data_IF_957622700485
#
_entry.id   IF_957622700485
#
_cell.length_a   1.000
_cell.length_b   1.000
_cell.length_c   1.000
_cell.angle_alpha   90.00
_cell.angle_beta   90.00
_cell.angle_gamma   90.00
#
_symmetry.space_group_name_H-M   'P 1'
#
loop_
_entity.id
_entity.type
_entity.pdbx_description
1 polymer ?
#
# COMPACT_ATOMS: atom_id res chain seq x y z
N UNK A 1 -35.39 13.35 -1.61
CA UNK A 1 -34.66 13.79 -1.98
C UNK A 1 -33.46 13.34 -1.96
N UNK A 2 -32.86 11.47 -1.84
CA UNK A 2 -31.59 11.11 -1.91
C UNK A 2 -30.97 10.95 -2.92
N UNK A 3 -32.32 10.22 -3.96
CA UNK A 3 -31.62 9.90 -5.35
C UNK A 3 -30.39 10.80 -6.25
N UNK A 4 -30.11 12.03 -5.75
CA UNK A 4 -28.93 12.59 -6.43
C UNK A 4 -27.35 12.15 -6.34
N UNK A 5 -27.32 12.36 -4.76
CA UNK A 5 -26.17 11.88 -4.55
C UNK A 5 -25.27 10.62 -4.97
N UNK A 6 -26.43 9.57 -4.64
CA UNK A 6 -25.73 8.44 -5.02
C UNK A 6 -25.38 7.96 -6.91
N UNK A 7 -26.46 8.80 -7.55
CA UNK A 7 -26.11 8.65 -8.49
C UNK A 7 -24.44 9.72 -8.66
N UNK A 8 -24.28 10.61 -8.31
CA UNK A 8 -22.93 11.47 -8.79
C UNK A 8 -21.99 10.58 -7.97
N UNK A 9 -21.91 10.18 -6.92
CA UNK A 9 -21.13 8.75 -6.26
C UNK A 9 -20.47 8.11 -7.12
N UNK A 10 -21.51 7.59 -8.24
CA UNK A 10 -21.63 6.27 -8.96
C UNK A 10 -20.86 6.84 -10.25
N UNK A 11 -21.30 8.17 -11.02
CA UNK A 11 -20.76 8.43 -11.80
C UNK A 11 -19.03 9.02 -11.84
N UNK A 12 -18.95 9.51 -10.74
CA UNK A 12 -17.19 9.93 -10.52
C UNK A 12 -16.78 8.53 -10.15
N UNK A 13 -16.90 7.10 -9.30
CA UNK A 13 -16.58 6.05 -9.58
C UNK A 13 -16.14 4.97 -10.68
N UNK A 14 -17.27 5.51 -11.80
CA UNK A 14 -17.19 5.15 -13.26
C UNK A 14 -16.02 5.92 -13.88
N UNK A 15 -15.89 7.16 -13.77
CA UNK A 15 -15.12 8.12 -14.64
C UNK A 15 -13.58 7.41 -13.45
N UNK A 16 -13.28 8.04 -12.21
CA UNK A 16 -11.92 7.22 -11.91
C UNK A 16 -11.46 6.01 -12.26
N UNK A 17 -12.76 4.52 -12.37
CA UNK A 17 -12.30 3.43 -12.27
C UNK A 17 -11.65 3.15 -14.13
N UNK A 18 -12.20 3.91 -14.74
CA UNK A 18 -11.39 4.48 -16.01
C UNK A 18 -10.53 4.79 -16.38
N UNK A 19 -9.99 6.26 -15.83
CA UNK A 19 -8.57 6.61 -15.20
C UNK A 19 -8.06 5.43 -14.89
N UNK A 20 -7.84 5.31 -13.51
CA UNK A 20 -7.17 3.92 -13.07
C UNK A 20 -6.70 2.38 -14.10
N UNK A 21 -7.87 2.09 -14.74
CA UNK A 21 -7.73 1.27 -15.54
C UNK A 21 -6.89 2.19 -17.00
N UNK A 22 -6.84 3.05 -17.06
CA UNK A 22 -5.72 3.31 -18.48
C UNK A 22 -4.54 3.76 -17.64
N UNK A 23 -4.38 4.36 -16.53
CA UNK A 23 -2.96 4.45 -15.96
C UNK A 23 -2.26 3.03 -15.62
N UNK A 24 -3.20 1.86 -15.10
CA UNK A 24 -2.64 0.44 -15.27
C UNK A 24 -1.79 0.04 -16.43
N UNK A 25 -2.78 0.66 -17.67
CA UNK A 25 -1.95 -0.20 -18.69
C UNK A 25 -0.71 0.61 -19.13
N UNK A 26 -0.63 1.98 -19.29
CA UNK A 26 0.50 3.03 -19.37
C UNK A 26 1.60 2.19 -18.17
N UNK A 27 1.55 2.06 -17.10
CA UNK A 27 2.68 1.67 -16.10
C UNK A 27 2.89 0.74 -16.38
N UNK A 28 2.02 -0.42 -16.77
CA UNK A 28 2.36 -2.06 -17.29
C UNK A 28 3.16 -2.02 -18.46
N UNK A 29 3.29 -0.85 -19.74
CA UNK A 29 4.18 -0.96 -20.31
C UNK A 29 5.14 -0.38 -20.23
N UNK A 30 5.94 0.13 -19.37
CA UNK A 30 7.28 0.32 -19.22
C UNK A 30 8.02 -0.64 -18.44
N UNK A 31 9.41 -1.09 -19.28
CA UNK A 31 9.67 -1.80 -18.94
C UNK A 31 11.60 -2.45 -18.09
N UNK A 32 11.21 -1.23 -17.06
CA UNK A 32 12.06 -0.76 -16.24
C UNK A 32 11.44 -0.50 -14.94
N UNK A 33 11.96 -1.11 -13.53
CA UNK A 33 11.94 -1.05 -12.36
C UNK A 33 11.58 0.10 -11.53
N UNK A 34 12.34 1.25 -11.76
CA UNK A 34 11.96 2.46 -10.76
C UNK A 34 11.92 3.29 -12.35
N UNK A 35 10.59 4.13 -11.36
CA UNK A 35 9.89 5.20 -12.37
C UNK A 35 10.77 6.49 -12.59
N UNK A 36 10.82 7.21 -13.67
CA UNK A 36 11.58 8.28 -14.00
C UNK A 36 10.91 9.19 -13.37
N UNK A 37 10.65 10.71 -13.61
CA UNK A 37 10.52 12.08 -13.03
C UNK A 37 9.54 12.19 -14.09
N UNK A 38 10.04 12.01 -15.39
CA UNK A 38 9.26 12.19 -16.59
C UNK A 38 7.49 11.56 -16.79
N UNK A 39 8.09 10.14 -16.39
CA UNK A 39 7.10 8.87 -15.73
C UNK A 39 6.15 9.58 -14.64
N UNK A 40 6.68 9.83 -13.78
CA UNK A 40 5.78 10.32 -12.53
C UNK A 40 5.41 11.84 -13.12
N UNK A 41 5.38 12.62 -13.77
CA UNK A 41 4.55 13.22 -14.43
C UNK A 41 3.98 13.07 -15.68
N UNK A 42 4.46 12.13 -16.69
CA UNK A 42 3.05 11.65 -17.87
C UNK A 42 2.40 11.29 -17.53
N UNK A 43 2.44 10.47 -16.50
CA UNK A 43 1.72 9.48 -15.88
C UNK A 43 0.61 9.50 -14.52
N UNK A 44 0.58 11.35 -14.34
CA UNK A 44 -0.33 11.75 -13.56
C UNK A 44 0.05 11.10 -11.97
N UNK A 45 1.39 10.04 -11.69
CA UNK A 45 1.13 10.25 -10.34
C UNK A 45 1.81 11.44 -9.63
N UNK A 46 1.69 11.58 -7.94
CA UNK A 46 2.50 12.71 -7.49
C UNK A 46 3.25 11.69 -6.32
N UNK A 47 4.51 12.24 -6.73
CA UNK A 47 5.68 11.73 -5.60
C UNK A 47 5.38 13.05 -4.36
N UNK A 48 5.13 12.73 -3.21
CA UNK A 48 5.52 13.10 -2.07
C UNK A 48 6.57 12.29 -1.20
N UNK A 49 7.30 13.36 -0.68
CA UNK A 49 8.20 12.66 0.37
C UNK A 49 7.37 12.73 2.00
N UNK A 50 7.37 11.80 2.67
CA UNK A 50 6.44 11.51 3.75
C UNK A 50 7.69 12.55 5.05
N UNK A 51 6.22 13.56 6.02
CA UNK A 51 7.56 14.08 6.64
C UNK A 51 8.17 13.27 7.93
N UNK A 52 9.61 13.48 7.89
CA UNK A 52 9.90 13.20 9.24
C UNK A 52 9.25 12.78 10.51
N UNK A 53 8.77 12.09 11.16
CA UNK A 53 7.64 11.26 11.80
C UNK A 53 8.41 12.62 13.10
N UNK A 54 7.73 13.12 14.19
CA UNK A 54 8.01 14.25 15.38
C UNK A 54 7.72 13.52 16.19
N UNK A 55 9.43 13.71 16.92
CA UNK A 55 9.90 12.75 17.85
C UNK A 55 8.90 12.27 19.22
N UNK A 56 8.18 12.32 19.32
CA UNK A 56 7.27 12.15 20.56
C UNK A 56 6.38 11.16 20.51
N UNK A 57 7.37 9.73 21.21
CA UNK A 57 6.44 8.62 21.07
C UNK A 57 7.49 7.97 22.79
N UNK A 58 6.37 7.11 22.95
CA UNK A 58 6.37 6.18 23.99
C UNK A 58 7.01 4.97 23.50
N UNK A 59 7.68 4.65 23.90
CA UNK A 59 8.54 3.20 23.82
C UNK A 59 7.46 1.87 23.84
N UNK A 60 7.64 0.94 22.64
CA UNK A 60 7.09 -0.17 22.91
C UNK A 60 7.02 -1.28 23.58
N UNK A 61 6.42 -2.12 24.66
CA UNK A 61 7.61 -3.00 25.40
C UNK A 61 7.80 -4.17 24.84
N UNK A 62 9.41 -4.53 25.06
CA UNK A 62 9.64 -4.99 24.41
C UNK A 62 9.74 -6.75 24.56
N UNK A 63 9.55 -7.47 23.50
CA UNK A 63 9.71 -9.02 23.10
C UNK A 63 11.15 -9.15 23.39
N UNK A 64 11.42 -10.27 23.96
CA UNK A 64 12.78 -10.83 23.87
C UNK A 64 12.82 -11.96 22.39
N UNK A 65 13.42 -10.42 21.67
CA UNK A 65 13.02 -11.56 20.43
C UNK A 65 14.79 -12.24 20.01
N UNK A 66 14.60 -13.35 19.80
CA UNK A 66 15.76 -13.94 19.55
C UNK A 66 16.00 -13.87 17.25
N UNK A 67 17.14 -13.18 17.30
CA UNK A 67 16.96 -12.47 15.99
C UNK A 67 17.50 -13.75 15.01
N UNK A 68 17.34 -14.24 15.09
CA UNK A 68 17.16 -15.41 13.90
C UNK A 68 18.57 -15.14 12.81
N UNK A 69 20.07 -15.03 12.68
CA UNK A 69 20.94 -15.47 11.31
C UNK A 69 19.89 -15.04 10.08
N UNK A 70 20.70 -14.92 8.94
CA UNK A 70 20.18 -14.91 8.04
C UNK A 70 20.42 -16.09 7.27
N UNK A 71 19.10 -17.35 6.65
CA UNK A 71 19.58 -18.28 6.43
C UNK A 71 20.35 -18.26 5.03
N UNK A 72 21.41 -18.72 4.74
CA UNK A 72 21.88 -18.73 3.69
C UNK A 72 21.23 -19.29 2.71
N UNK A 73 20.53 -20.67 2.67
CA UNK A 73 19.72 -21.42 1.91
C UNK A 73 18.65 -20.83 1.32
N UNK A 74 18.31 -19.56 1.65
CA UNK A 74 17.20 -18.74 0.83
C UNK A 74 17.89 -18.03 -0.26
N UNK A 75 19.73 -17.37 -0.61
CA UNK A 75 19.99 -17.27 -1.93
C UNK A 75 19.64 -15.63 -1.70
N UNK A 76 20.63 -14.67 -1.78
CA UNK A 76 20.07 -13.21 -2.27
C UNK A 76 18.96 -12.96 -3.06
N UNK A 77 18.66 -13.72 -3.78
CA UNK A 77 17.41 -13.32 -4.41
C UNK A 77 15.98 -13.63 -3.73
N UNK A 78 15.90 -14.69 -2.50
CA UNK A 78 14.52 -14.83 -1.61
C UNK A 78 15.18 -13.70 -0.39
N UNK A 79 16.17 -12.88 -0.31
CA UNK A 79 16.20 -12.11 0.93
C UNK A 79 15.04 -11.59 1.66
N UNK A 80 14.47 -10.76 0.63
CA UNK A 80 13.26 -9.92 0.70
C UNK A 80 11.99 -10.51 1.32
N UNK A 81 11.98 -12.27 0.95
CA UNK A 81 11.00 -13.24 1.79
C UNK A 81 11.40 -13.44 3.11
N UNK A 82 12.49 -13.48 3.19
CA UNK A 82 13.57 -14.10 4.61
C UNK A 82 12.64 -12.54 5.95
N UNK A 83 12.88 -11.71 4.91
CA UNK A 83 12.78 -10.60 5.79
C UNK A 83 10.96 -9.98 5.90
N UNK A 84 10.60 -10.37 5.23
CA UNK A 84 8.84 -10.65 5.33
C UNK A 84 8.58 -11.55 6.01
N UNK A 85 8.79 -12.43 6.05
CA UNK A 85 8.45 -13.56 7.08
C UNK A 85 9.19 -13.13 8.68
N UNK A 86 10.04 -12.38 8.62
CA UNK A 86 10.77 -11.90 10.02
C UNK A 86 9.85 -10.83 10.38
N UNK A 87 9.35 -10.14 9.95
CA UNK A 87 8.18 -9.14 9.85
C UNK A 87 7.25 -9.46 10.52
N UNK A 88 6.39 -10.47 9.72
CA UNK A 88 5.50 -11.27 10.53
C UNK A 88 5.68 -11.72 11.80
N UNK A 89 6.50 -12.90 11.35
CA UNK A 89 7.31 -13.32 12.78
C UNK A 89 7.07 -12.46 14.09
N UNK A 90 7.88 -11.36 13.82
CA UNK A 90 7.75 -10.25 14.82
C UNK A 90 6.26 -9.91 15.23
N UNK A 91 5.14 -9.65 13.77
CA UNK A 91 4.01 -9.04 14.55
C UNK A 91 3.11 -10.52 15.77
N UNK A 92 3.50 -11.27 15.23
CA UNK A 92 3.31 -12.53 15.98
C UNK A 92 3.56 -12.82 17.02
N UNK A 93 5.16 -12.77 17.42
CA UNK A 93 5.73 -13.16 19.20
C UNK A 93 5.38 -12.47 19.55
N UNK A 94 5.50 -10.76 19.93
CA UNK A 94 5.02 -9.91 20.43
C UNK A 94 3.76 -9.86 21.56
N UNK A 95 2.72 -11.52 21.45
CA UNK A 95 1.78 -12.06 22.39
C UNK A 95 2.33 -12.51 23.41
N UNK A 96 1.43 -12.43 24.33
CA UNK A 96 1.85 -12.63 25.88
C UNK A 96 0.93 -14.61 25.47
N UNK A 97 2.10 -15.45 25.90
CA UNK A 97 2.09 -16.71 25.65
C UNK A 97 0.32 -17.60 25.90
N UNK A 98 0.16 -16.34 26.96
CA UNK A 98 -1.88 -16.61 27.76
C UNK A 98 -2.55 -16.25 26.70
N UNK A 99 -2.68 -15.41 25.59
CA UNK A 99 -3.11 -15.13 24.98
C UNK A 99 -3.31 -15.79 23.40
N UNK A 100 -2.73 -17.22 23.19
CA UNK A 100 -1.89 -17.79 22.11
C UNK A 100 -2.87 -19.17 22.28
N UNK A 101 -4.70 -18.72 22.24
CA UNK A 101 -5.81 -20.22 22.04
C UNK A 101 -6.21 -19.49 20.91
N UNK A 102 -6.34 -20.96 20.23
CA UNK A 102 -6.54 -21.33 19.00
C UNK A 102 -5.73 -21.21 17.71
N UNK A 103 -5.23 -22.35 16.92
CA UNK A 103 -4.46 -21.67 15.59
C UNK A 103 -5.49 -21.15 14.92
N UNK A 104 -5.18 -20.04 13.93
CA UNK A 104 -5.68 -19.25 13.21
C UNK A 104 -6.04 -17.67 13.12
N UNK A 105 -6.37 -16.95 14.08
CA UNK A 105 -6.34 -15.42 14.48
C UNK A 105 -5.00 -15.04 15.32
N UNK A 106 -4.05 -14.01 14.76
CA UNK A 106 -3.17 -13.65 15.47
C UNK A 106 -3.31 -12.52 16.52
N UNK A 107 -3.33 -12.02 17.29
CA UNK A 107 -3.96 -11.62 18.50
C UNK A 107 -2.86 -10.28 18.12
N UNK A 108 -2.16 -9.55 17.79
CA UNK A 108 -1.90 -8.60 17.21
C UNK A 108 -3.10 -7.75 16.19
N UNK A 109 -3.47 -8.22 15.51
CA UNK A 109 -4.42 -7.96 14.32
C UNK A 109 -5.86 -8.56 15.03
N UNK A 110 -6.09 -8.92 16.31
CA UNK A 110 -6.98 -8.97 17.20
C UNK A 110 -7.18 -7.72 17.88
N UNK A 111 -6.56 -6.80 18.19
CA UNK A 111 -6.14 -5.28 18.70
C UNK A 111 -5.95 -4.50 17.76
N UNK A 112 -6.22 -4.99 16.36
CA UNK A 112 -6.45 -3.94 15.62
C UNK A 112 -7.62 -4.35 14.60
N UNK A 113 -8.22 -3.49 13.97
CA UNK A 113 -9.50 -3.56 13.07
C UNK A 113 -8.90 -4.06 11.73
N UNK A 114 -7.80 -4.77 11.35
CA UNK A 114 -6.52 -5.13 10.07
C UNK A 114 -7.68 -6.57 10.36
N UNK A 115 -8.19 -6.92 8.70
CA UNK A 115 -8.19 -8.16 8.60
C UNK A 115 -7.51 -8.91 7.67
N UNK A 116 -7.36 -9.68 7.67
CA UNK A 116 -6.37 -10.66 6.38
C UNK A 116 -6.98 -10.77 5.23
N UNK A 117 -6.61 -10.27 4.58
CA UNK A 117 -7.10 -10.36 3.38
C UNK A 117 -6.79 -11.64 2.72
N UNK A 118 -7.82 -12.12 1.31
CA UNK A 118 -7.64 -13.09 0.78
C UNK A 118 -6.78 -12.58 -1.01
N UNK A 119 -5.11 -12.58 -0.81
CA UNK A 119 -4.94 -12.66 -2.02
C UNK A 119 -5.36 -13.05 -3.45
N UNK A 120 -5.64 -13.85 -3.58
CA UNK A 120 -6.56 -14.48 -4.19
C UNK A 120 -7.62 -14.08 -4.94
N UNK A 121 -8.48 -12.72 -4.49
CA UNK A 121 -8.96 -12.07 -4.79
C UNK A 121 -8.77 -10.92 -5.35
N UNK A 122 -6.94 -10.22 -5.89
CA UNK A 122 -6.91 -9.71 -6.34
C UNK A 122 -6.09 -10.18 -7.25
N UNK A 123 -5.99 -11.34 -7.99
CA UNK A 123 -5.29 -12.15 -8.78
C UNK A 123 -6.10 -11.64 -10.56
N UNK A 124 -5.38 -10.68 -10.39
CA UNK A 124 -5.33 -10.32 -11.68
C UNK A 124 -3.76 -9.78 -11.98
N UNK A 125 -3.83 -9.74 -13.91
CA UNK A 125 -2.29 -9.47 -13.56
C UNK A 125 -1.12 -8.57 -13.05
N UNK A 126 -1.60 -7.88 -12.24
CA UNK A 126 -0.77 -6.86 -11.09
C UNK A 126 -0.34 -7.51 -9.65
N UNK A 127 -0.27 -8.36 -9.40
CA UNK A 127 -0.41 -9.05 -8.34
C UNK A 127 1.37 -9.38 -8.07
N UNK A 128 1.71 -9.95 -9.39
CA UNK A 128 3.70 -10.23 -9.55
C UNK A 128 3.92 -10.17 -10.70
N UNK A 129 5.39 -9.90 -11.31
CA UNK A 129 5.66 -10.12 -12.39
C UNK A 129 6.93 -10.70 -12.06
N UNK A 130 7.15 -12.16 -13.00
CA UNK A 130 8.09 -13.12 -13.22
C UNK A 130 9.26 -12.73 -14.04
N UNK A 131 10.02 -12.96 -13.49
CA UNK A 131 11.19 -13.19 -14.70
C UNK A 131 11.63 -14.31 -15.29
N UNK A 132 11.74 -14.19 -16.98
CA UNK A 132 11.73 -15.26 -17.62
C UNK A 132 12.49 -16.77 -17.14
N UNK A 133 13.24 -16.68 -15.98
CA UNK A 133 13.94 -18.02 -14.90
C UNK A 133 13.23 -18.79 -13.92
N UNK A 134 12.79 -19.95 -14.43
CA UNK A 134 12.62 -20.41 -13.37
C UNK A 134 12.09 -20.21 -11.76
N UNK A 135 10.82 -19.44 -11.36
CA UNK A 135 10.62 -19.47 -10.47
C UNK A 135 10.77 -18.14 -9.59
N UNK A 136 11.45 -17.20 -10.15
CA UNK A 136 12.13 -16.20 -9.77
C UNK A 136 11.42 -14.61 -9.90
N UNK A 137 10.85 -14.05 -9.20
CA UNK A 137 10.15 -12.83 -9.48
C UNK A 137 10.67 -11.65 -9.43
N UNK A 138 9.93 -10.33 -10.33
CA UNK A 138 10.88 -9.22 -9.93
C UNK A 138 10.19 -8.66 -8.89
N UNK A 139 8.88 -9.08 -8.38
CA UNK A 139 8.63 -8.90 -7.74
C UNK A 139 6.74 -9.13 -7.59
N UNK A 140 6.55 -9.81 -5.75
CA UNK A 140 5.23 -9.87 -5.66
C UNK A 140 4.37 -9.70 -4.65
N UNK A 141 3.12 -9.35 -4.96
CA UNK A 141 2.32 -8.97 -3.23
C UNK A 141 2.20 -10.33 -2.22
N UNK A 142 2.66 -10.28 -1.17
CA UNK A 142 2.70 -11.23 -0.15
C UNK A 142 1.81 -11.30 0.43
N UNK A 143 1.43 -10.40 1.31
CA UNK A 143 0.13 -9.70 2.18
C UNK A 143 -0.55 -8.76 1.79
N UNK A 144 -2.08 -9.00 2.47
CA UNK A 144 -2.97 -7.86 2.03
C UNK A 144 -3.70 -7.90 3.46
N UNK A 145 -3.87 -6.74 4.17
CA UNK A 145 -4.69 -6.29 5.41
C UNK A 145 -5.46 -5.52 5.16
N UNK A 146 -7.06 -5.42 5.37
CA UNK A 146 -8.24 -4.65 4.69
C UNK A 146 -9.11 -4.31 6.21
N UNK A 147 -9.55 -3.25 5.65
CA UNK A 147 -10.58 -3.00 6.88
C UNK A 147 -11.59 -3.01 6.07
N UNK A 148 -12.65 -3.28 6.99
CA UNK A 148 -14.13 -3.75 6.40
C UNK A 148 -15.38 -2.91 6.91
N UNK A 149 -16.47 -1.97 5.84
CA UNK A 149 -17.19 -1.33 6.38
C UNK A 149 -18.45 -2.08 7.41
N UNK A 150 -18.17 -3.06 7.44
CA UNK A 150 -18.62 -3.62 8.91
C UNK A 150 -18.05 -3.22 9.91
N UNK A 151 -16.83 -2.70 10.40
CA UNK A 151 -16.23 -2.80 11.40
C UNK A 151 -15.69 -1.37 11.37
N UNK A 152 -15.04 -0.72 10.60
CA UNK A 152 -14.85 0.36 10.51
C UNK A 152 -15.22 1.61 9.67
N UNK A 153 -15.53 3.00 9.70
CA UNK A 153 -16.01 4.11 8.80
C UNK A 153 -14.61 4.26 7.75
N UNK A 154 -13.82 4.03 8.24
CA UNK A 154 -11.98 4.71 7.93
C UNK A 154 -11.32 3.46 7.23
N UNK A 155 -12.10 3.28 5.69
CA UNK A 155 -11.30 1.99 4.80
C UNK A 155 -10.20 2.13 4.21
N UNK A 156 -9.26 1.15 4.84
CA UNK A 156 -7.68 1.33 4.25
C UNK A 156 -7.54 0.00 4.40
N UNK A 157 -6.34 -0.34 3.59
CA UNK A 157 -5.51 -1.40 3.17
C UNK A 157 -4.06 -0.91 3.55
N UNK A 158 -3.33 -2.28 4.12
CA UNK A 158 -2.41 -2.98 4.16
C UNK A 158 -1.72 -3.64 3.14
N UNK A 159 -0.69 -3.81 2.29
CA UNK A 159 -0.19 -4.57 1.50
C UNK A 159 0.96 -4.80 1.71
N UNK A 160 1.75 -5.81 1.53
CA UNK A 160 3.31 -6.27 1.45
C UNK A 160 3.80 -6.95 0.09
N UNK A 161 4.96 -6.12 -0.46
CA UNK A 161 5.37 -6.88 -1.43
C UNK A 161 6.64 -7.22 -1.55
N UNK A 162 7.01 -7.91 -2.49
CA UNK A 162 8.72 -8.64 -2.23
C UNK A 162 9.60 -8.13 -3.48
N UNK A 163 10.48 -7.80 -3.77
CA UNK A 163 11.26 -6.92 -4.67
C UNK A 163 12.55 -7.77 -4.66
N UNK A 164 13.38 -8.07 -5.54
CA UNK A 164 14.17 -8.62 -6.32
C UNK A 164 14.74 -7.27 -6.71
N UNK A 165 15.10 -6.39 -5.63
CA UNK A 165 15.43 -5.37 -6.33
C UNK A 165 16.66 -5.10 -4.87
N UNK A 166 17.93 -4.89 -5.37
CA UNK A 166 19.10 -4.20 -4.76
C UNK A 166 18.63 -2.36 -4.46
N UNK A 167 19.16 -1.57 -3.21
CA UNK A 167 18.50 -0.51 -2.97
C UNK A 167 19.94 0.32 -3.62
N UNK A 168 20.07 0.95 -3.67
CA UNK A 168 21.00 2.19 -4.08
C UNK A 168 20.56 3.29 -4.35
N UNK A 169 21.43 4.68 -4.22
CA UNK A 169 21.25 6.36 -4.43
C UNK A 169 20.28 6.51 -5.54
N UNK A 170 20.23 5.91 -6.73
CA UNK A 170 19.17 5.66 -8.13
C UNK A 170 17.91 5.68 -7.60
N UNK A 171 17.55 4.26 -6.76
CA UNK A 171 16.53 4.12 -6.42
C UNK A 171 15.57 4.62 -4.65
N UNK A 172 16.57 4.88 -3.95
CA UNK A 172 16.09 5.50 -3.04
C UNK A 172 15.27 6.53 -2.97
N UNK A 173 14.61 7.43 -3.98
CA UNK A 173 13.62 8.09 -4.30
C UNK A 173 12.93 8.06 -5.17
N UNK A 174 13.01 6.65 -5.35
CA UNK A 174 12.06 6.46 -6.93
C UNK A 174 10.80 5.57 -6.86
N UNK A 175 9.82 6.19 -7.34
CA UNK A 175 8.59 5.23 -7.35
C UNK A 175 8.77 4.05 -7.89
N UNK A 176 8.88 2.70 -7.45
CA UNK A 176 8.66 1.58 -7.63
C UNK A 176 7.71 0.94 -8.54
N UNK A 177 7.91 0.66 -9.71
CA UNK A 177 7.03 -0.02 -10.66
C UNK A 177 5.90 -0.93 -10.31
N UNK A 178 5.89 -1.59 -9.83
CA UNK A 178 5.76 -2.74 -9.26
C UNK A 178 4.90 -2.14 -8.17
N UNK A 179 4.81 -1.25 -6.64
CA UNK A 179 4.65 -0.74 -6.27
C UNK A 179 3.06 0.80 -6.66
N UNK A 180 3.49 1.07 -8.19
CA UNK A 180 2.25 1.47 -8.79
C UNK A 180 1.46 0.57 -9.31
N UNK A 181 1.47 0.20 -9.89
CA UNK A 181 1.14 -1.34 -10.18
C UNK A 181 -0.08 -1.80 -9.56
N UNK A 182 0.48 -1.93 -8.10
CA UNK A 182 -0.41 -3.14 -6.77
C UNK A 182 -1.31 -2.03 -6.79
N UNK A 183 -0.67 -0.23 -5.71
CA UNK A 183 -1.99 0.24 -6.09
C UNK A 183 -3.23 0.61 -6.47
N UNK A 184 -2.65 0.58 -8.05
CA UNK A 184 -3.50 0.86 -8.85
C UNK A 184 -4.45 -0.48 -8.58
N UNK A 185 -3.96 -1.73 -9.12
CA UNK A 185 -4.49 -2.96 -8.81
C UNK A 185 -5.70 -2.97 -8.00
N UNK A 186 -5.12 -2.60 -6.19
CA UNK A 186 -5.76 -2.52 -5.05
C UNK A 186 -7.06 -1.33 -5.47
N UNK A 187 -6.64 -0.68 -5.72
CA UNK A 187 -7.76 1.02 -5.66
C UNK A 187 -8.77 0.29 -6.78
N UNK A 188 -8.88 -0.39 -8.23
CA UNK A 188 -9.23 -0.81 -9.13
C UNK A 188 -10.30 -1.91 -8.73
N UNK A 189 -9.88 -2.76 -8.14
CA UNK A 189 -10.70 -3.74 -7.43
C UNK A 189 -11.60 -3.39 -6.10
N UNK A 190 -11.57 -2.39 -5.27
CA UNK A 190 -11.86 -1.63 -4.26
C UNK A 190 -13.24 -0.42 -5.18
N UNK A 191 -13.35 -0.40 -5.65
CA UNK A 191 -13.79 0.28 -6.89
C UNK A 191 -15.04 -0.54 -7.18
N UNK A 192 -15.13 -1.54 -7.43
CA UNK A 192 -15.59 -2.66 -8.15
C UNK A 192 -16.70 -3.09 -7.28
N UNK A 193 -16.44 -2.66 -5.67
CA UNK A 193 -17.04 -4.20 -4.75
C UNK A 193 -17.61 -3.04 -3.86
N UNK A 194 -19.08 -4.02 -4.49
CA UNK A 194 -20.87 -2.84 -3.60
C UNK A 194 -20.63 -3.13 -2.04
N UNK A 195 -19.82 -3.40 -1.39
CA UNK A 195 -19.88 -2.66 0.21
C UNK A 195 -18.79 -1.53 0.05
N UNK A 196 -18.31 -0.88 -0.94
CA UNK A 196 -17.46 0.16 -1.33
C UNK A 196 -18.69 1.40 -1.39
N UNK A 197 -19.55 0.98 -2.01
CA UNK A 197 -20.94 1.91 -3.20
C UNK A 197 -20.28 3.46 -2.47
N UNK A 198 -20.73 4.42 -1.29
CA UNK A 198 -20.17 5.70 -0.88
C UNK A 198 -19.31 5.93 -0.86
N UNK A 199 -17.82 4.95 -0.81
CA UNK A 199 -16.70 5.23 -1.14
C UNK A 199 -15.97 5.65 -1.98
N UNK A 200 -14.96 6.90 -2.08
CA UNK A 200 -14.47 7.24 -3.51
C UNK A 200 -12.88 7.25 -3.09
N UNK A 201 -12.47 7.35 -1.81
CA UNK A 201 -11.79 7.45 -1.65
C UNK A 201 -10.58 6.17 -1.05
N UNK A 202 -9.82 5.34 -1.58
CA UNK A 202 -9.53 4.36 -0.33
C UNK A 202 -7.79 4.64 -0.27
N UNK A 203 -7.44 4.58 0.77
CA UNK A 203 -6.07 4.98 1.45
C UNK A 203 -5.30 3.92 1.43
N UNK A 204 -4.27 3.86 1.48
CA UNK A 204 -3.29 2.27 1.26
C UNK A 204 -1.75 3.09 1.83
N UNK A 205 -1.50 1.77 2.50
CA UNK A 205 -0.36 2.10 2.93
C UNK A 205 0.05 0.19 1.98
N UNK A 206 1.56 0.52 1.72
CA UNK A 206 2.41 -0.50 1.09
C UNK A 206 3.20 -0.43 1.95
N UNK A 207 3.91 -2.02 2.11
CA UNK A 207 5.23 -2.45 3.21
C UNK A 207 5.74 -2.95 1.73
N UNK A 208 6.87 -2.23 1.59
CA UNK A 208 7.74 -2.50 -0.04
C UNK A 208 8.82 -3.42 0.61
N UNK A 209 9.07 -4.86 0.39
CA UNK A 209 10.11 -5.18 0.95
C UNK A 209 11.55 -5.37 -0.35
N UNK A 210 12.43 -4.83 0.12
CA UNK A 210 13.87 -4.50 -1.11
C UNK A 210 14.69 -5.50 -0.44
N UNK A 211 15.04 -6.82 -0.79
CA UNK A 211 16.14 -7.68 0.02
C UNK A 211 15.84 -7.43 1.80
N UNK A 212 17.16 -6.41 2.03
CA UNK A 212 17.34 -6.83 3.68
C UNK A 212 16.81 -5.25 3.81
N UNK A 213 15.78 -4.44 3.12
CA UNK A 213 15.96 -2.81 3.35
C UNK A 213 14.28 -2.48 3.31
N UNK A 214 12.87 -1.88 3.74
CA UNK A 214 12.35 -1.74 3.49
C UNK A 214 11.40 -0.58 3.33
N UNK A 215 10.95 -0.29 2.47
CA UNK A 215 9.85 1.56 1.98
C UNK A 215 8.70 1.43 2.69
N UNK A 216 7.65 2.28 2.96
CA UNK A 216 6.89 2.34 3.70
C UNK A 216 6.21 3.38 2.21
N UNK A 217 5.20 3.29 1.81
CA UNK A 217 4.58 4.16 0.74
C UNK A 217 3.02 3.90 1.12
N UNK A 218 3.13 5.43 1.58
CA UNK A 218 1.75 5.54 1.39
C UNK A 218 0.84 5.68 0.23
N UNK A 219 -0.16 5.43 -0.69
CA UNK A 219 -0.88 5.97 -1.40
C UNK A 219 -2.26 5.86 -1.30
N UNK A 220 -2.92 6.94 -2.40
CA UNK A 220 -4.59 7.14 -2.89
C UNK A 220 -4.35 8.01 -3.80
N UNK A 221 -5.99 7.71 -4.83
CA UNK A 221 -6.39 7.99 -5.67
C UNK A 221 -7.08 9.38 -5.46
N UNK A 222 -7.15 10.40 -5.74
CA UNK A 222 -7.90 11.60 -5.82
C UNK A 222 -8.72 12.33 -6.85
N UNK A 223 -8.87 11.50 -7.66
CA UNK A 223 -10.18 11.77 -9.29
C UNK A 223 -9.16 11.93 -9.98
N UNK A 224 -7.64 12.60 -9.83
CA UNK A 224 -6.87 13.06 -11.23
C UNK A 224 -5.61 12.35 -11.13
N UNK A 225 -5.00 12.82 -9.23
CA UNK A 225 -3.62 11.72 -9.68
C UNK A 225 -3.77 10.69 -8.92
N UNK A 226 -2.36 9.72 -9.34
CA UNK A 226 -2.42 9.08 -7.67
C UNK A 226 -1.12 9.54 -7.10
N UNK A 227 -1.48 9.86 -5.36
CA UNK A 227 -0.64 10.38 -4.95
C UNK A 227 0.06 9.31 -4.16
N UNK A 228 1.54 9.09 -4.24
CA UNK A 228 2.34 8.13 -3.36
C UNK A 228 3.53 8.57 -2.53
N UNK A 229 3.43 8.54 -1.49
CA UNK A 229 4.36 9.65 -0.42
C UNK A 229 5.34 8.12 -0.01
N UNK A 230 6.33 8.56 -0.17
CA UNK A 230 7.52 7.18 0.35
C UNK A 230 8.32 8.06 1.69
N UNK A 231 9.07 7.04 2.41
CA UNK A 231 9.20 6.78 3.47
C UNK A 231 10.96 7.42 3.02
N UNK A 232 11.94 7.42 4.22
CA UNK A 232 13.29 6.77 3.51
C UNK A 232 13.48 4.82 3.43
N UNK A 233 13.90 4.58 3.21
CA UNK A 233 14.33 3.23 3.17
C UNK A 233 15.00 2.72 4.10
N UNK A 234 14.36 1.96 5.48
CA UNK A 234 14.57 1.42 6.51
C UNK A 234 15.63 0.21 6.55
N UNK A 235 16.47 -0.09 7.41
CA UNK A 235 18.26 -0.95 6.86
C UNK A 235 17.51 -2.07 7.98
N UNK A 236 17.39 -3.33 7.81
CA UNK A 236 17.04 -4.43 8.34
C UNK A 236 18.44 -5.32 8.59
N UNK A 237 19.71 -5.01 7.59
CA UNK A 237 20.85 -5.69 7.53
C UNK A 237 21.05 -6.48 8.74
N UNK A 238 21.08 -5.38 9.48
CA UNK A 238 21.35 -5.41 11.37
C UNK A 238 19.85 -5.62 12.00
N UNK A 239 19.75 -5.86 13.27
CA UNK A 239 19.30 -5.73 13.65
C UNK A 239 18.64 -4.29 14.37
N UNK A 240 17.59 -3.54 14.10
CA UNK A 240 17.36 -1.93 14.53
C UNK A 240 16.38 -1.60 15.05
N UNK A 241 16.32 -1.33 16.52
CA UNK A 241 15.69 -1.69 17.24
C UNK A 241 14.32 -0.31 17.15
N UNK A 242 14.68 0.61 16.45
CA UNK A 242 14.29 2.05 16.13
C UNK A 242 13.28 1.73 14.47
N UNK A 243 13.84 1.06 14.03
CA UNK A 243 13.42 0.65 12.00
C UNK A 243 12.01 -0.29 12.91
N UNK A 244 12.59 -1.47 13.54
CA UNK A 244 11.15 -2.23 14.20
C UNK A 244 9.87 -1.77 14.72
N UNK A 245 10.13 -0.62 15.60
CA UNK A 245 9.22 0.40 16.30
C UNK A 245 8.37 1.32 15.42
N UNK A 246 9.55 2.11 14.33
CA UNK A 246 8.85 2.63 13.23
C UNK A 246 7.65 1.80 12.27
N UNK A 247 8.07 0.54 11.92
CA UNK A 247 7.58 -0.46 11.14
C UNK A 247 5.78 -0.83 11.62
N UNK A 248 6.32 -1.34 12.97
CA UNK A 248 5.31 -1.86 13.69
C UNK A 248 4.41 -0.74 13.77
N UNK A 249 4.49 0.62 14.31
CA UNK A 249 3.52 1.60 14.41
C UNK A 249 2.67 1.94 13.13
N UNK A 250 3.24 1.67 11.85
CA UNK A 250 2.66 1.88 10.87
C UNK A 250 1.95 0.79 10.68
N UNK A 251 2.40 -0.50 10.81
CA UNK A 251 1.39 -1.76 10.90
C UNK A 251 -0.10 -1.75 11.45
N UNK A 252 0.37 -1.75 12.59
CA UNK A 252 -0.71 -1.48 14.19
C UNK A 252 -1.66 -0.42 13.95
N UNK A 253 -1.85 1.18 13.09
CA UNK A 253 -2.11 1.81 13.61
C UNK A 253 -3.74 1.57 13.24
N UNK A 254 -4.91 2.35 14.11
CA UNK A 254 -5.98 2.38 13.41
C UNK A 254 -6.02 3.17 11.76
N UNK A 255 -6.38 3.05 11.27
CA UNK A 255 -6.72 4.16 10.13
C UNK A 255 -7.79 5.41 10.19
N UNK A 256 -7.39 6.40 9.54
CA UNK A 256 -8.25 7.36 9.97
C UNK A 256 -8.06 8.18 8.63
N UNK A 257 -9.64 9.06 8.93
CA UNK A 257 -9.67 9.84 7.44
C UNK A 257 -10.89 9.30 7.40
N UNK A 258 -11.47 10.34 6.25
CA UNK A 258 -12.91 10.35 5.95
C UNK A 258 -12.70 10.19 4.23
N UNK A 259 -12.83 8.59 3.90
CA UNK A 259 -13.06 8.27 2.90
C UNK A 259 -14.70 8.34 1.63
N UNK A 260 -15.29 9.03 2.17
CA UNK A 260 -16.38 9.30 1.65
C UNK A 260 -16.74 10.72 0.70
N UNK A 261 -15.18 11.12 1.33
CA UNK A 261 -15.39 12.60 0.33
C UNK A 261 -14.79 12.44 -0.92
N UNK A 262 -16.03 13.10 -1.89
CA UNK A 262 -15.98 13.49 -3.06
C UNK A 262 -14.56 13.50 -4.13
N UNK A 263 -13.79 12.55 -4.72
CA UNK A 263 -12.83 12.58 -5.76
C UNK A 263 -12.82 14.13 -6.18
N UNK A 264 -11.98 14.51 -6.88
CA UNK A 264 -11.97 16.03 -7.83
C UNK A 264 -12.59 15.60 -9.25
N UNK A 265 -12.77 14.37 -9.41
CA UNK A 265 -13.14 14.20 -10.86
C UNK A 265 -14.66 14.63 -11.09
N UNK A 266 -14.59 15.56 -12.34
CA UNK A 266 -15.58 16.18 -12.71
C UNK A 266 -16.62 15.55 -12.83
N UNK A 267 -18.26 16.04 -12.17
CA UNK A 267 -19.66 15.63 -13.07
C UNK A 267 -19.82 15.71 -14.31
N UNK A 268 -19.50 15.05 -15.48
CA UNK A 268 -20.19 15.21 -16.54
C UNK A 268 -21.62 15.93 -16.27
N UNK A 269 -21.15 17.19 -17.31
CA UNK A 269 -21.88 18.76 -17.10
C UNK A 269 -21.97 20.05 -16.38
N UNK A 270 -21.08 19.79 -15.58
CA UNK A 270 -20.57 20.96 -14.98
C UNK A 270 -19.69 21.65 -15.85
N UNK A 271 -19.79 22.24 -17.04
CA UNK A 271 -19.02 23.21 -17.60
C UNK A 271 -18.98 24.22 -16.73
N UNK A 272 -17.70 24.78 -15.79
CA UNK A 272 -17.55 26.43 -15.27
C UNK A 272 -18.04 27.08 -16.09
N UNK A 273 -18.88 27.80 -15.62
CA UNK A 273 -19.87 28.91 -16.31
C UNK A 273 -18.91 29.91 -15.47
N UNK A 274 -17.52 30.56 -15.60
CA UNK A 274 -16.89 31.28 -14.93
C UNK A 274 -16.17 32.54 -15.88
N UNK A 275 -17.51 32.98 -16.78
CA UNK A 275 -17.56 34.13 -17.44
C UNK A 275 -16.88 35.19 -16.33
N UNK A 276 -15.99 35.69 -16.75
CA UNK A 276 -15.18 36.91 -16.27
C UNK A 276 -16.46 38.07 -17.18
N UNK A 277 -17.08 38.54 -16.34
CA UNK A 277 -17.45 40.18 -16.59
C UNK A 277 -16.40 41.30 -15.99
N UNK A 278 -15.48 41.73 -16.85
CA UNK A 278 -15.36 43.00 -16.26
C UNK A 278 -15.70 44.53 -16.43
N UNK A 279 -16.51 44.55 -15.89
CA UNK A 279 -15.95 46.19 -16.08
C UNK A 279 -15.22 47.33 -15.38
#
# INVERSE_FOLDING_TARGET
MSTNKTSDVMRRKKANFAHLKRLFHEVKKLDYICLTTEDVEKLGLKQLFAPKPVESYHKLPQAEFEFLPYDPYWGEMSAGLGLDQDVWNYLHEDIPEASRRSPGEFSLLRYSKWHSGDTAKLIHDGTAEFTGRFGTYEWRLNHIYDTLPQITEYLHMIMASVHNLGVDESTERSIIRGEAILAVTALLWRMKLAVFEHHEQFPMLLITVCCRKLLIVQAYFDGEQLHMALSDFLDFTAFNETSWNLLLRWMIHEPIGNTKIPTKTPLAGATSSSKTTSA
#
